data_IF_191710174856
#
_entry.id   IF_191710174856
#
_cell.length_a   1.000
_cell.length_b   1.000
_cell.length_c   1.000
_cell.angle_alpha   90.00
_cell.angle_beta   90.00
_cell.angle_gamma   90.00
#
_symmetry.space_group_name_H-M   'P 1'
#
loop_
_entity.id
_entity.type
_entity.pdbx_description
1 polymer ?
#
# COMPACT_ATOMS: atom_id res chain seq x y z
N UNK A 1 -24.86 31.77 -12.57
CA UNK A 1 -23.94 30.64 -11.28
C UNK A 1 -23.40 29.74 -12.63
N UNK A 2 -22.16 29.46 -12.59
CA UNK A 2 -21.31 29.11 -13.64
C UNK A 2 -21.10 27.82 -12.70
N UNK A 3 -21.94 26.45 -12.52
CA UNK A 3 -21.16 25.09 -11.94
C UNK A 3 -20.16 24.94 -12.54
N UNK A 4 -18.94 25.20 -11.74
CA UNK A 4 -17.68 24.35 -12.29
C UNK A 4 -17.75 22.86 -11.61
N UNK A 5 -18.07 22.39 -13.06
CA UNK A 5 -18.30 21.01 -13.64
C UNK A 5 -16.54 20.79 -13.70
N UNK A 6 -16.07 20.25 -12.08
CA UNK A 6 -14.21 19.42 -12.02
C UNK A 6 -14.76 18.53 -12.79
N UNK A 7 -13.64 18.78 -13.88
CA UNK A 7 -13.31 18.15 -15.10
C UNK A 7 -12.77 16.67 -14.54
N UNK A 8 -14.07 15.86 -14.72
CA UNK A 8 -13.63 14.43 -13.64
C UNK A 8 -12.52 13.73 -14.13
N UNK A 9 -11.98 14.30 -15.17
CA UNK A 9 -10.26 13.61 -15.73
C UNK A 9 -8.94 14.52 -14.73
N UNK A 10 -9.39 15.78 -14.66
CA UNK A 10 -8.48 16.64 -13.83
C UNK A 10 -8.47 16.12 -12.42
N UNK A 11 -10.06 15.35 -11.97
CA UNK A 11 -10.27 14.83 -10.62
C UNK A 11 -9.39 13.17 -10.61
N UNK A 12 -9.80 12.95 -11.43
CA UNK A 12 -8.96 11.42 -11.48
C UNK A 12 -7.60 11.43 -11.45
N UNK A 13 -6.45 12.15 -12.38
CA UNK A 13 -4.99 12.48 -12.26
C UNK A 13 -4.95 13.10 -11.24
N UNK A 14 -5.57 13.87 -9.99
CA UNK A 14 -4.85 14.57 -8.76
C UNK A 14 -4.88 13.80 -7.75
N UNK A 15 -6.64 12.62 -8.05
CA UNK A 15 -6.24 11.56 -7.23
C UNK A 15 -5.44 10.07 -7.27
N UNK A 16 -4.85 9.77 -8.15
CA UNK A 16 -3.74 9.11 -8.46
C UNK A 16 -2.33 9.91 -8.37
N UNK A 17 -2.56 11.24 -8.88
CA UNK A 17 -1.19 11.81 -8.02
C UNK A 17 -1.10 12.07 -6.66
N UNK A 18 -1.96 12.06 -6.08
CA UNK A 18 -2.17 11.80 -4.46
C UNK A 18 -1.77 10.71 -3.56
N UNK A 19 -2.06 9.28 -4.43
CA UNK A 19 -1.34 8.30 -3.92
C UNK A 19 -0.27 7.93 -3.15
N UNK A 20 0.79 8.40 -4.27
CA UNK A 20 2.35 8.15 -3.17
C UNK A 20 2.71 8.88 -1.94
N UNK A 21 1.46 10.38 -1.74
CA UNK A 21 1.62 11.05 -0.49
C UNK A 21 1.15 10.13 0.25
N UNK A 22 0.10 9.42 0.04
CA UNK A 22 -0.57 8.78 1.15
C UNK A 22 0.01 7.73 2.07
N UNK A 23 0.58 6.75 0.70
CA UNK A 23 1.70 5.93 0.89
C UNK A 23 2.62 6.25 1.42
N UNK A 24 3.36 7.22 1.38
CA UNK A 24 4.73 7.60 1.96
C UNK A 24 3.87 7.99 3.48
N UNK A 25 3.17 8.59 3.57
CA UNK A 25 2.87 8.60 5.56
C UNK A 25 2.11 7.52 5.61
N UNK A 26 1.60 6.61 5.03
CA UNK A 26 1.39 5.38 5.22
C UNK A 26 2.29 4.56 5.97
N UNK A 27 3.23 4.51 5.33
CA UNK A 27 4.52 3.15 5.32
C UNK A 27 5.51 4.34 6.45
N UNK A 28 5.53 6.03 6.88
CA UNK A 28 6.31 6.86 7.68
C UNK A 28 5.50 6.24 9.39
N UNK A 29 4.03 6.06 8.89
CA UNK A 29 3.12 5.80 10.08
C UNK A 29 3.24 3.92 10.80
N UNK A 30 3.74 3.22 9.74
CA UNK A 30 3.96 1.56 9.90
C UNK A 30 5.59 1.88 10.70
N UNK A 31 6.59 2.57 10.35
CA UNK A 31 7.93 2.97 11.04
C UNK A 31 7.90 3.63 12.36
N UNK A 32 7.05 4.46 12.63
CA UNK A 32 6.94 5.49 13.21
C UNK A 32 5.85 6.64 13.76
N UNK A 33 5.06 6.71 13.99
CA UNK A 33 3.94 7.96 13.74
C UNK A 33 4.50 8.65 13.99
N UNK A 34 5.33 9.91 14.10
CA UNK A 34 5.88 11.17 13.62
C UNK A 34 6.71 11.37 12.54
N UNK A 35 6.98 10.02 12.02
CA UNK A 35 7.67 10.21 10.57
C UNK A 35 6.82 10.26 9.75
N UNK A 36 5.41 9.91 10.30
CA UNK A 36 4.23 10.27 8.94
C UNK A 36 4.02 11.45 8.54
N UNK A 37 4.17 12.39 9.81
CA UNK A 37 4.10 13.95 9.38
C UNK A 37 5.07 14.14 8.48
N UNK A 38 6.48 13.95 8.72
CA UNK A 38 7.60 14.29 7.56
C UNK A 38 7.41 13.52 6.63
N UNK A 39 6.82 12.64 6.33
CA UNK A 39 6.67 11.79 5.29
C UNK A 39 5.28 12.24 4.79
N UNK A 40 4.37 12.84 4.89
CA UNK A 40 3.38 13.40 4.33
C UNK A 40 3.86 15.02 3.46
N UNK A 41 4.31 15.53 4.56
CA UNK A 41 4.84 16.83 4.70
C UNK A 41 6.11 16.92 3.36
N UNK A 42 6.82 16.07 3.12
CA UNK A 42 7.80 15.56 2.14
C UNK A 42 6.74 15.20 0.80
N UNK A 43 5.99 14.69 0.95
CA UNK A 43 5.36 13.83 -0.21
C UNK A 43 4.25 15.12 -0.85
N UNK A 44 3.61 15.89 0.22
CA UNK A 44 2.71 17.28 -0.19
C UNK A 44 4.27 18.08 -1.02
N UNK A 45 5.31 17.90 -0.86
CA UNK A 45 6.36 19.17 -1.23
C UNK A 45 6.95 18.36 -2.77
N UNK A 46 6.89 16.67 -2.49
CA UNK A 46 6.74 16.16 -3.68
C UNK A 46 5.56 16.64 -5.09
N UNK A 47 4.15 16.58 -4.85
CA UNK A 47 3.47 16.65 -5.23
C UNK A 47 3.40 16.75 -6.65
N UNK A 48 3.62 18.08 -6.98
CA UNK A 48 3.94 19.05 -8.41
C UNK A 48 4.94 17.81 -9.19
N UNK A 49 5.78 17.15 -8.88
CA UNK A 49 6.06 15.94 -9.56
C UNK A 49 5.62 14.85 -9.89
N UNK A 50 4.79 14.02 -9.29
CA UNK A 50 4.30 12.98 -9.44
C UNK A 50 2.90 13.43 -10.02
N UNK A 51 2.27 14.73 -10.02
CA UNK A 51 1.43 15.11 -10.80
C UNK A 51 2.08 15.36 -12.18
N UNK A 52 3.14 15.78 -12.15
CA UNK A 52 3.54 15.70 -13.94
C UNK A 52 3.82 14.44 -14.35
N UNK A 53 4.51 13.38 -13.77
CA UNK A 53 4.53 12.25 -13.99
C UNK A 53 2.86 11.59 -14.57
N UNK A 54 2.14 11.76 -13.61
CA UNK A 54 0.84 10.87 -14.39
C UNK A 54 0.23 11.63 -15.44
N UNK A 55 0.45 13.18 -15.39
CA UNK A 55 -0.09 13.95 -16.98
C UNK A 55 0.91 12.89 -18.32
N UNK A 56 2.34 13.37 -17.87
CA UNK A 56 3.45 13.07 -18.76
C UNK A 56 2.98 11.04 -19.24
N UNK A 57 2.76 10.33 -18.31
CA UNK A 57 2.58 9.61 -18.35
C UNK A 57 1.13 9.14 -19.37
N UNK A 58 0.10 9.70 -18.97
CA UNK A 58 -0.98 9.73 -20.09
C UNK A 58 -0.83 10.25 -21.18
N UNK A 59 -0.20 11.54 -21.47
CA UNK A 59 0.07 12.03 -22.90
C UNK A 59 0.81 11.21 -23.44
N UNK A 60 1.83 10.22 -23.22
CA UNK A 60 2.87 9.14 -23.67
C UNK A 60 1.47 8.11 -24.38
N UNK A 61 0.99 7.61 -23.71
CA UNK A 61 0.01 6.77 -23.85
C UNK A 61 -0.84 7.63 -25.42
N UNK A 62 -1.21 8.48 -24.83
CA UNK A 62 -1.68 9.47 -25.71
C UNK A 62 -1.75 9.47 -27.41
N UNK A 63 -0.39 9.64 -27.49
CA UNK A 63 0.60 9.94 -28.60
C UNK A 63 1.18 8.33 -29.16
N UNK A 64 1.01 7.24 -28.41
CA UNK A 64 1.23 6.32 -28.74
C UNK A 64 1.08 5.81 -29.81
N UNK A 65 1.16 5.62 -31.24
CA UNK A 65 0.75 5.11 -32.25
C UNK A 65 0.23 3.69 -32.11
N UNK A 66 -0.97 3.31 -32.90
CA UNK A 66 -1.69 1.80 -32.28
C UNK A 66 -0.58 0.63 -32.60
N UNK A 67 0.62 0.74 -33.38
CA UNK A 67 1.35 -0.12 -33.32
C UNK A 67 2.64 -0.43 -31.97
N UNK A 68 2.41 0.99 -32.15
CA UNK A 68 3.29 0.31 -30.54
C UNK A 68 2.49 -0.30 -29.16
N UNK A 69 2.08 -1.15 -29.18
CA UNK A 69 1.38 -2.22 -28.02
C UNK A 69 2.39 -2.50 -26.92
N UNK A 70 4.12 -2.93 -27.57
CA UNK A 70 4.46 -3.37 -26.77
C UNK A 70 5.30 -2.17 -25.48
N UNK A 71 5.00 -1.00 -25.88
CA UNK A 71 5.66 -0.18 -24.85
C UNK A 71 4.07 0.38 -24.20
N UNK A 72 3.08 0.44 -24.34
CA UNK A 72 1.21 0.34 -23.84
C UNK A 72 1.70 -0.51 -22.77
N UNK A 73 1.84 -1.83 -23.10
CA UNK A 73 1.99 -2.77 -22.03
C UNK A 73 3.07 -3.07 -21.18
N UNK A 74 4.10 -2.49 -21.81
CA UNK A 74 5.58 -2.13 -20.67
C UNK A 74 4.75 -1.18 -19.26
N UNK A 75 4.12 -0.19 -20.46
CA UNK A 75 3.82 1.08 -18.86
C UNK A 75 2.38 0.08 -18.40
N UNK A 76 1.52 -0.23 -18.84
CA UNK A 76 0.09 -0.88 -18.23
C UNK A 76 0.74 -1.92 -16.85
N UNK A 77 1.98 -2.82 -17.22
CA UNK A 77 2.75 -3.29 -16.20
C UNK A 77 3.03 -2.52 -14.69
N UNK A 78 4.42 -1.71 -15.64
CA UNK A 78 5.07 -0.99 -14.55
C UNK A 78 3.68 0.13 -13.77
N UNK A 79 2.78 0.26 -13.84
CA UNK A 79 1.70 1.01 -13.28
C UNK A 79 0.97 -0.43 -12.05
N UNK A 80 0.74 -1.40 -13.00
CA UNK A 80 0.10 -2.53 -12.13
C UNK A 80 1.07 -2.79 -10.81
N UNK A 81 2.36 -2.93 -11.23
CA UNK A 81 3.79 -3.32 -10.22
C UNK A 81 3.91 -2.49 -9.06
N UNK A 82 3.95 -1.60 -9.92
CA UNK A 82 3.76 -0.07 -8.62
C UNK A 82 2.47 0.27 -7.76
N UNK A 83 1.21 -0.11 -8.51
CA UNK A 83 0.60 0.02 -7.74
C UNK A 83 0.45 -1.16 -6.34
N UNK A 84 0.44 -2.32 -6.98
CA UNK A 84 0.63 -3.38 -5.93
C UNK A 84 1.76 -3.13 -4.66
N UNK A 85 2.86 -2.27 -5.32
CA UNK A 85 4.07 -2.19 -4.15
C UNK A 85 3.65 -1.07 -3.03
N UNK A 86 2.44 0.13 -3.69
CA UNK A 86 2.00 1.08 -3.20
C UNK A 86 1.11 0.56 -2.14
N UNK A 87 0.38 -0.39 -2.40
CA UNK A 87 -1.03 -0.97 -1.89
C UNK A 87 0.02 -1.50 -0.74
N UNK A 88 1.27 -1.93 -0.10
CA UNK A 88 1.47 -2.58 0.93
C UNK A 88 1.48 -1.40 2.19
N UNK A 89 2.19 -0.53 2.15
CA UNK A 89 2.03 0.30 3.41
C UNK A 89 0.48 0.80 3.69
N UNK A 90 -0.29 0.95 2.69
CA UNK A 90 -1.40 1.73 3.00
C UNK A 90 -2.36 0.25 3.20
N UNK A 91 -2.48 -0.71 3.05
CA UNK A 91 -2.86 -1.67 3.79
C UNK A 91 -2.03 -2.07 4.94
N UNK A 92 -1.23 -1.73 5.63
CA UNK A 92 -0.29 -1.86 6.48
C UNK A 92 -0.94 -0.84 7.35
N UNK A 93 -0.98 0.81 7.25
CA UNK A 93 -2.01 1.58 7.91
C UNK A 93 -3.12 1.38 8.17
N UNK A 94 -3.90 1.09 7.01
CA UNK A 94 -5.20 0.39 6.72
C UNK A 94 -5.34 -0.75 8.17
N UNK A 95 -4.97 -1.74 8.04
CA UNK A 95 -5.28 -2.91 9.15
C UNK A 95 -3.99 -2.70 10.60
N UNK A 96 -3.70 -1.79 10.84
CA UNK A 96 -2.60 -0.99 12.08
C UNK A 96 -2.90 -1.73 13.54
N UNK A 97 -4.51 -1.45 13.77
CA UNK A 97 -4.83 -2.28 14.86
C UNK A 97 -4.98 -3.71 14.87
N UNK A 98 -5.71 -4.61 14.01
CA UNK A 98 -5.65 -5.74 13.64
C UNK A 98 -4.05 -6.16 13.57
N UNK A 99 -2.89 -5.86 12.80
CA UNK A 99 -1.69 -6.39 13.24
C UNK A 99 -1.03 -5.98 14.25
N UNK A 100 -1.58 -5.28 15.39
CA UNK A 100 -1.08 -5.09 16.32
C UNK A 100 -2.16 -6.31 17.22
N UNK A 101 -3.28 -6.49 17.22
CA UNK A 101 -3.95 -7.39 17.80
C UNK A 101 -3.24 -8.77 17.47
N UNK A 102 -2.77 -9.23 16.06
CA UNK A 102 -2.28 -10.34 15.99
C UNK A 102 -0.70 -10.61 16.31
N UNK A 103 -0.53 -9.71 16.65
CA UNK A 103 1.02 -9.79 17.17
C UNK A 103 1.36 -9.58 18.67
N UNK A 104 0.50 -9.41 19.18
CA UNK A 104 0.08 -8.47 20.67
C UNK A 104 1.10 -9.90 21.70
N UNK A 105 0.24 -11.28 21.33
CA UNK A 105 0.48 -12.46 22.29
C UNK A 105 2.29 -12.83 21.88
N UNK A 106 2.69 -12.65 20.85
CA UNK A 106 3.86 -12.61 20.88
C UNK A 106 5.21 -11.41 21.42
N UNK A 107 4.38 -10.15 21.46
CA UNK A 107 5.31 -9.57 21.85
C UNK A 107 5.47 -8.81 23.24
N UNK A 108 4.05 -9.61 23.74
CA UNK A 108 4.09 -9.66 25.35
C UNK A 108 5.00 -11.19 26.24
N UNK A 109 4.68 -12.08 25.34
CA UNK A 109 5.24 -13.24 25.53
C UNK A 109 7.13 -13.09 25.22
N UNK A 110 7.09 -12.37 24.91
CA UNK A 110 8.68 -11.98 24.56
C UNK A 110 9.18 -10.72 25.88
N UNK A 111 8.22 -9.95 25.81
CA UNK A 111 7.94 -8.88 27.20
C UNK A 111 8.54 -9.47 28.23
N UNK A 112 7.43 -10.29 28.35
CA UNK A 112 7.47 -11.43 29.69
C UNK A 112 8.79 -12.17 30.33
N UNK A 113 9.69 -12.55 29.12
CA UNK A 113 10.31 -13.83 28.75
C UNK A 113 10.07 -14.79 29.35
N UNK A 114 8.74 -15.27 28.62
CA UNK A 114 8.37 -16.52 28.41
C UNK A 114 9.06 -17.59 27.78
N UNK A 115 9.31 -18.63 28.77
CA UNK A 115 9.86 -19.93 28.45
C UNK A 115 9.58 -20.18 26.81
N UNK A 116 8.19 -19.96 26.43
CA UNK A 116 7.76 -20.56 25.09
C UNK A 116 7.18 -18.83 24.70
N UNK A 117 7.61 -18.50 23.38
CA UNK A 117 7.34 -17.58 22.86
C UNK A 117 6.03 -17.92 22.12
N UNK A 118 4.85 -17.79 22.24
CA UNK A 118 3.69 -18.16 21.94
C UNK A 118 3.09 -17.05 20.45
N UNK A 119 3.55 -17.72 18.73
CA UNK A 119 3.16 -16.99 17.51
C UNK A 119 1.86 -17.40 17.09
N UNK A 120 1.11 -18.29 18.10
CA UNK A 120 -0.16 -18.22 17.60
C UNK A 120 -0.91 -17.20 17.79
N UNK A 121 -1.97 -16.64 16.54
CA UNK A 121 -2.92 -15.62 16.44
C UNK A 121 -3.89 -15.83 16.85
N UNK A 122 -4.34 -15.09 17.73
CA UNK A 122 -5.73 -15.77 18.83
C UNK A 122 -6.62 -15.98 18.09
N UNK A 123 -7.20 -17.01 18.28
CA UNK A 123 -8.11 -18.21 17.50
C UNK A 123 -9.53 -17.69 17.20
N UNK A 124 -10.06 -17.15 19.13
CA UNK A 124 -11.10 -16.48 19.48
C UNK A 124 -11.20 -15.22 18.66
N UNK A 125 -10.31 -14.97 17.80
CA UNK A 125 -10.72 -13.33 17.13
C UNK A 125 -10.66 -14.00 16.01
N UNK A 126 -9.76 -14.58 15.01
CA UNK A 126 -9.24 -14.68 13.51
C UNK A 126 -9.54 -16.00 13.10
N UNK A 127 -10.29 -16.70 14.36
CA UNK A 127 -10.67 -18.35 13.86
C UNK A 127 -9.07 -19.06 13.37
N UNK A 128 -9.13 -20.46 12.11
CA UNK A 128 -8.14 -20.95 12.13
C UNK A 128 -7.35 -20.18 11.55
N UNK A 129 -6.34 -19.82 11.81
CA UNK A 129 -4.94 -18.29 11.02
C UNK A 129 -3.73 -19.18 10.68
N UNK A 130 -3.39 -18.80 9.69
CA UNK A 130 -2.00 -19.31 8.94
C UNK A 130 -0.77 -19.23 10.24
N UNK A 131 0.02 -19.85 10.40
CA UNK A 131 0.85 -19.59 11.46
C UNK A 131 2.41 -19.41 10.39
N UNK A 132 1.88 -19.67 9.06
CA UNK A 132 3.43 -19.14 8.24
C UNK A 132 3.14 -17.88 7.40
N UNK A 133 3.70 -16.87 7.05
CA UNK A 133 5.00 -16.15 7.59
C UNK A 133 5.18 -16.54 9.33
N UNK A 134 6.08 -17.00 9.66
CA UNK A 134 6.49 -16.97 11.36
C UNK A 134 6.94 -15.42 12.24
N UNK A 135 6.20 -15.28 13.30
CA UNK A 135 6.89 -14.36 14.09
C UNK A 135 8.64 -14.45 14.22
N UNK A 136 8.77 -15.36 14.21
CA UNK A 136 10.06 -15.93 15.40
C UNK A 136 11.25 -15.05 14.64
N UNK A 137 11.29 -14.53 13.43
CA UNK A 137 12.31 -13.37 13.22
C UNK A 137 12.67 -12.09 14.37
N UNK A 138 11.29 -11.69 13.82
CA UNK A 138 10.34 -10.08 14.47
C UNK A 138 10.79 -10.55 16.27
N UNK A 139 10.57 -11.18 16.82
CA UNK A 139 10.94 -11.70 18.53
C UNK A 139 12.16 -12.19 18.73
N UNK A 140 12.89 -12.17 17.68
CA UNK A 140 14.67 -12.43 17.93
C UNK A 140 15.25 -11.01 17.47
N UNK A 141 14.52 -10.31 16.58
CA UNK A 141 14.33 -8.71 16.66
C UNK A 141 14.31 -8.01 17.73
N UNK A 142 12.96 -8.64 18.72
CA UNK A 142 12.11 -7.78 19.74
C UNK A 142 13.27 -7.56 21.32
N UNK A 143 13.83 -9.13 21.26
CA UNK A 143 14.69 -9.20 21.62
C UNK A 143 15.91 -8.73 22.48
N UNK A 144 16.65 -8.45 21.08
CA UNK A 144 17.80 -7.80 21.08
C UNK A 144 17.23 -6.17 21.44
N UNK A 145 16.74 -5.91 21.03
CA UNK A 145 15.85 -4.04 20.54
C UNK A 145 15.37 -3.64 21.15
N UNK A 146 13.67 -3.54 21.10
CA UNK A 146 12.42 -3.03 21.31
C UNK A 146 11.04 -3.24 20.67
N UNK A 147 10.36 -3.82 21.06
CA UNK A 147 9.29 -3.71 19.81
C UNK A 147 8.99 -2.41 18.95
N UNK A 148 9.47 -1.47 19.55
CA UNK A 148 8.98 -0.38 18.33
C UNK A 148 9.88 -0.61 16.97
N UNK A 149 10.77 -1.10 17.51
CA UNK A 149 12.18 -1.38 16.13
C UNK A 149 11.80 -2.94 15.88
N UNK A 150 11.34 -3.92 16.22
CA UNK A 150 10.87 -4.87 15.67
C UNK A 150 9.55 -4.79 14.90
N UNK A 151 8.75 -3.52 15.57
CA UNK A 151 7.41 -3.40 14.78
C UNK A 151 7.17 -3.36 12.99
N UNK A 152 8.02 -2.74 12.16
CA UNK A 152 7.94 -3.27 11.05
C UNK A 152 7.87 -4.38 10.80
N UNK A 153 8.64 -5.14 10.98
CA UNK A 153 9.13 -6.68 11.42
C UNK A 153 7.38 -7.49 11.22
N UNK A 154 6.83 -7.26 12.38
CA UNK A 154 5.70 -7.99 12.60
C UNK A 154 4.44 -7.46 12.00
N UNK A 155 4.66 -5.56 11.36
CA UNK A 155 3.66 -5.58 10.61
C UNK A 155 3.34 -6.24 9.31
N UNK A 156 4.79 -6.48 8.93
CA UNK A 156 5.32 -7.39 7.45
C UNK A 156 4.68 -8.60 7.41
N UNK A 157 4.84 -9.60 8.26
CA UNK A 157 4.60 -11.22 8.58
C UNK A 157 3.27 -10.98 8.58
N UNK A 158 2.42 -9.80 9.59
CA UNK A 158 1.07 -10.09 9.90
C UNK A 158 0.52 -9.54 8.50
N UNK A 159 1.02 -8.62 7.47
CA UNK A 159 0.25 -8.71 6.47
C UNK A 159 0.16 -9.69 5.21
N UNK A 160 1.33 -10.28 5.50
CA UNK A 160 1.02 -11.53 4.51
C UNK A 160 0.12 -12.48 5.13
N UNK A 161 0.21 -12.67 6.50
CA UNK A 161 -0.83 -13.89 7.04
C UNK A 161 -2.19 -12.82 6.84
N UNK A 162 -2.22 -11.95 6.49
CA UNK A 162 -3.59 -11.00 6.02
C UNK A 162 -4.03 -12.00 4.50
N UNK A 163 -3.52 -12.18 4.20
CA UNK A 163 -3.49 -12.35 2.33
C UNK A 163 -3.86 -14.02 2.38
N UNK A 164 -3.56 -14.77 3.89
CA UNK A 164 -3.90 -16.16 3.68
C UNK A 164 -5.16 -16.49 4.58
N UNK A 165 -5.37 -15.26 5.03
CA UNK A 165 -7.01 -15.19 6.13
C UNK A 165 -8.40 -15.36 5.27
N UNK A 166 -9.19 -15.74 5.41
CA UNK A 166 -10.56 -16.05 4.66
C UNK A 166 -11.54 -14.86 4.80
N UNK A 167 -11.43 -13.90 6.03
CA UNK A 167 -11.86 -13.05 6.33
C UNK A 167 -11.19 -11.54 6.25
N UNK A 168 -10.12 -11.47 5.49
CA UNK A 168 -8.91 -10.35 5.33
C UNK A 168 -8.75 -10.48 3.84
N UNK A 169 -8.58 -11.41 2.99
CA UNK A 169 -8.84 -11.42 1.78
C UNK A 169 -9.35 -10.70 1.26
N UNK A 170 -10.96 -10.43 0.62
CA UNK A 170 -11.44 -9.61 -0.12
C UNK A 170 -11.06 -8.09 0.48
N UNK A 171 -11.00 -6.97 1.08
CA UNK A 171 -10.63 -6.07 1.71
C UNK A 171 -8.65 -5.91 1.18
N UNK A 172 -8.01 -6.68 1.77
CA UNK A 172 -6.57 -6.83 1.03
C UNK A 172 -6.56 -6.67 -0.28
N UNK A 173 -7.75 -7.35 -0.98
CA UNK A 173 -7.45 -7.56 -2.19
C UNK A 173 -7.99 -6.20 -2.62
N UNK A 174 -9.43 -6.13 -2.04
CA UNK A 174 -10.17 -4.56 -2.66
C UNK A 174 -9.11 -3.39 -2.85
N UNK A 175 -8.46 -3.01 -1.34
CA UNK A 175 -7.49 -1.89 -1.33
C UNK A 175 -6.56 -2.09 -2.85
N UNK A 176 -5.65 -3.19 -2.94
CA UNK A 176 -4.86 -3.51 -3.54
C UNK A 176 -5.18 -2.99 -5.52
N UNK A 177 -6.20 -3.88 -5.46
CA UNK A 177 -7.10 -3.28 -6.89
C UNK A 177 -7.36 -1.90 -6.57
N UNK A 178 -7.80 -1.18 -5.79
CA UNK A 178 -8.33 -0.05 -5.69
C UNK A 178 -6.86 1.12 -6.64
N UNK A 179 -5.62 0.80 -5.58
CA UNK A 179 -4.71 1.59 -6.46
C UNK A 179 -4.29 1.23 -7.25
N UNK A 180 -3.80 -0.25 -7.54
CA UNK A 180 -3.71 -0.64 -9.11
C UNK A 180 -4.99 -0.21 -10.36
N UNK A 181 -5.87 -0.05 -10.55
CA UNK A 181 -7.48 -0.03 -10.98
C UNK A 181 -7.53 1.57 -11.48
N UNK A 182 -7.00 2.12 -10.42
CA UNK A 182 -7.77 3.85 -10.64
C UNK A 182 -6.18 4.36 -11.41
N UNK A 183 -5.09 4.66 -11.15
CA UNK A 183 -4.25 4.48 -12.42
C UNK A 183 -4.39 3.70 -14.05
N UNK A 184 -5.03 2.26 -13.69
CA UNK A 184 -5.04 2.46 -14.93
C UNK A 184 -6.04 2.53 -15.58
N UNK A 185 -7.54 2.57 -15.10
CA UNK A 185 -8.36 3.15 -15.90
C UNK A 185 -8.55 4.93 -16.42
N UNK A 186 -7.26 5.39 -16.00
CA UNK A 186 -7.42 7.10 -15.82
C UNK A 186 -6.28 6.72 -17.30
N UNK A 187 -5.35 5.71 -17.96
CA UNK A 187 -4.78 5.74 -18.95
C UNK A 187 -5.32 4.81 -20.18
N UNK A 188 -6.56 3.90 -19.43
CA UNK A 188 -7.33 3.33 -21.13
C UNK A 188 -8.22 4.41 -21.01
N UNK A 189 -8.69 5.46 -20.60
CA UNK A 189 -9.56 6.18 -20.90
C UNK A 189 -9.14 7.59 -22.16
N UNK A 190 -7.91 7.31 -22.26
CA UNK A 190 -7.38 8.28 -22.73
C UNK A 190 -7.22 7.90 -24.40
N UNK A 191 -8.49 8.25 -25.21
CA UNK A 191 -8.76 8.34 -26.52
C UNK A 191 -7.42 8.51 -27.30
N UNK A 192 -6.94 7.88 -28.00
CA UNK A 192 -5.60 8.32 -29.31
C UNK A 192 -5.89 9.39 -29.73
N UNK A 193 -5.96 10.50 -29.86
CA UNK A 193 -6.17 11.99 -31.04
C UNK A 193 -5.12 11.30 -32.70
N UNK A 194 -6.10 11.00 -33.65
CA UNK A 194 -6.23 10.82 -34.46
C UNK A 194 -6.42 12.28 -34.74
N UNK A 195 -4.58 12.60 -35.09
CA UNK A 195 -4.55 14.03 -36.33
C UNK A 195 -4.55 13.48 -37.44
N UNK A 196 -5.65 13.82 -38.11
CA UNK A 196 -6.25 14.13 -39.31
C UNK A 196 -5.11 15.04 -40.09
#
# INVERSE_FOLDING_TARGET
MRSTLVDPVAACTAVVASIPVVALGALGSVVWKPLAVLAVAWGIYRYPRWHRMVVGGREAVARSERSARSFRLQLYGAVVVLGIVVSFPIAQAFFANDLRAMAAPTISAVEARAPDVDQTIPPAIYGDSPTVPSYWGCSATQYWTNSVIAWPCYSSVGYLRLWQMRAAFPTVLGLTLLVAALPLALMWHVRPTARG
#
